data_IF_971548656442
#
_entry.id   IF_971548656442
#
_cell.length_a   1.000
_cell.length_b   1.000
_cell.length_c   1.000
_cell.angle_alpha   90.00
_cell.angle_beta   90.00
_cell.angle_gamma   90.00
#
_symmetry.space_group_name_H-M   'P 1'
#
loop_
_entity.id
_entity.type
_entity.pdbx_description
1 polymer ?
#
# COMPACT_ATOMS: atom_id res chain seq x y z
N UNK A 1 -9.40 14.05 11.66
CA UNK A 1 -10.99 14.13 11.81
C UNK A 1 -11.59 12.83 11.22
N UNK A 2 -11.58 11.62 11.46
CA UNK A 2 -12.18 10.37 10.66
C UNK A 2 -13.51 10.81 9.82
N UNK A 3 -13.19 10.58 8.32
CA UNK A 3 -14.22 10.45 7.74
C UNK A 3 -15.15 9.65 8.35
N UNK A 4 -16.38 9.90 7.85
CA UNK A 4 -17.62 8.95 8.33
C UNK A 4 -17.73 8.24 6.82
N UNK A 5 -17.74 7.22 7.24
CA UNK A 5 -17.77 5.77 6.44
C UNK A 5 -19.70 5.84 5.54
N UNK A 6 -19.13 6.16 4.17
CA UNK A 6 -20.87 6.74 4.00
C UNK A 6 -21.24 5.15 3.58
N UNK A 7 -20.49 3.86 3.67
CA UNK A 7 -21.72 2.77 3.40
C UNK A 7 -22.00 2.31 4.76
N UNK A 8 -21.88 3.00 6.45
CA UNK A 8 -22.15 2.21 7.49
C UNK A 8 -23.30 1.84 7.06
N UNK A 9 -24.57 2.50 7.07
CA UNK A 9 -25.82 2.42 6.82
C UNK A 9 -25.91 0.92 5.97
N UNK A 10 -25.87 0.59 4.21
CA UNK A 10 -25.30 -0.51 3.53
C UNK A 10 -25.25 -1.36 4.40
N UNK A 11 -23.72 -1.60 4.94
CA UNK A 11 -23.23 -2.91 5.85
C UNK A 11 -24.09 -3.12 7.09
N UNK A 12 -24.96 -2.56 7.79
CA UNK A 12 -25.79 -3.06 8.45
C UNK A 12 -27.17 -3.14 8.18
N UNK A 13 -27.40 -3.43 6.90
CA UNK A 13 -28.59 -4.24 6.26
C UNK A 13 -29.32 -4.88 6.44
N UNK A 14 -28.26 -5.85 6.20
CA UNK A 14 -28.44 -7.18 5.93
C UNK A 14 -28.01 -7.86 7.73
N UNK A 15 -27.81 -7.31 8.71
CA UNK A 15 -27.87 -7.37 10.26
C UNK A 15 -29.14 -7.10 10.75
N UNK A 16 -29.91 -5.91 9.99
CA UNK A 16 -31.03 -5.26 10.63
C UNK A 16 -32.11 -6.48 10.20
N UNK A 17 -32.04 -6.89 9.06
CA UNK A 17 -33.73 -7.37 8.15
C UNK A 17 -33.03 -8.87 8.77
N UNK A 18 -32.02 -9.76 9.02
CA UNK A 18 -31.88 -10.64 9.36
C UNK A 18 -32.02 -10.90 10.83
N UNK A 19 -32.11 -9.63 11.63
CA UNK A 19 -32.29 -9.64 13.12
C UNK A 19 -34.19 -9.98 13.23
N UNK A 20 -34.44 -8.43 12.48
CA UNK A 20 -36.12 -8.36 12.27
C UNK A 20 -36.31 -9.27 11.58
N UNK A 21 -36.21 -10.46 10.43
CA UNK A 21 -37.04 -11.57 9.88
C UNK A 21 -36.83 -12.96 11.27
N UNK A 22 -35.28 -12.59 12.43
CA UNK A 22 -35.60 -13.79 12.76
C UNK A 22 -36.65 -13.87 14.21
N UNK A 23 -36.75 -12.57 14.26
CA UNK A 23 -37.54 -11.91 15.63
C UNK A 23 -39.40 -12.03 15.24
N UNK A 24 -39.32 -11.97 13.91
CA UNK A 24 -40.93 -12.26 13.22
C UNK A 24 -41.46 -13.32 13.46
N UNK A 25 -40.66 -14.39 12.50
CA UNK A 25 -40.67 -15.50 12.83
C UNK A 25 -40.68 -16.31 14.05
N UNK A 26 -40.07 -15.91 14.98
CA UNK A 26 -40.44 -16.07 16.63
C UNK A 26 -41.59 -15.88 16.74
N UNK A 27 -41.79 -14.16 16.70
CA UNK A 27 -43.54 -14.01 17.14
C UNK A 27 -44.34 -14.66 16.59
N UNK A 28 -44.36 -14.96 14.89
CA UNK A 28 -45.57 -16.08 14.49
C UNK A 28 -45.15 -17.12 14.92
N UNK A 29 -44.33 -17.76 15.27
CA UNK A 29 -44.37 -19.01 16.30
C UNK A 29 -45.07 -18.96 17.09
N UNK A 30 -44.95 -18.38 18.19
CA UNK A 30 -45.49 -18.10 19.61
C UNK A 30 -47.16 -17.97 19.36
N UNK A 31 -47.72 -16.96 18.23
CA UNK A 31 -48.85 -16.72 18.12
C UNK A 31 -49.97 -17.80 17.06
N UNK A 32 -49.00 -18.31 16.74
CA UNK A 32 -49.77 -19.77 15.82
C UNK A 32 -49.97 -20.63 16.58
N UNK A 33 -51.56 -20.87 16.62
CA UNK A 33 -52.39 -21.98 17.39
C UNK A 33 -51.67 -23.70 17.13
N UNK A 34 -52.19 -23.59 15.51
CA UNK A 34 -52.10 -24.55 15.09
C UNK A 34 -51.13 -24.92 13.88
N UNK A 35 -49.65 -25.63 13.77
CA UNK A 35 -48.77 -25.46 12.55
C UNK A 35 -49.40 -26.44 11.33
N UNK A 36 -49.51 -25.98 10.12
CA UNK A 36 -49.61 -26.60 8.96
C UNK A 36 -48.33 -26.91 8.62
N UNK A 37 -48.02 -27.85 7.64
CA UNK A 37 -47.05 -28.39 7.05
C UNK A 37 -46.34 -27.47 6.09
N UNK A 38 -46.82 -26.82 5.28
CA UNK A 38 -46.12 -25.68 4.46
C UNK A 38 -45.57 -24.44 5.41
N UNK A 39 -46.35 -23.70 6.53
CA UNK A 39 -45.82 -23.20 7.44
C UNK A 39 -44.61 -23.17 8.26
N UNK A 40 -44.65 -25.01 8.52
CA UNK A 40 -43.57 -25.32 9.19
C UNK A 40 -42.29 -25.70 8.30
N UNK A 41 -42.55 -25.60 7.35
CA UNK A 41 -40.99 -25.81 5.72
C UNK A 41 -40.95 -24.08 5.79
N UNK A 42 -41.44 -23.38 5.60
CA UNK A 42 -41.96 -21.70 5.33
C UNK A 42 -40.87 -21.03 6.63
N UNK A 43 -41.20 -21.99 8.15
CA UNK A 43 -40.61 -20.94 9.00
C UNK A 43 -39.27 -21.57 8.76
N UNK A 44 -38.92 -22.74 8.54
CA UNK A 44 -37.01 -23.39 8.61
C UNK A 44 -36.94 -22.62 7.20
N UNK A 45 -36.93 -22.26 6.19
CA UNK A 45 -36.85 -21.74 5.37
C UNK A 45 -36.04 -19.94 5.83
N UNK A 46 -37.26 -19.62 6.57
CA UNK A 46 -37.12 -18.47 6.48
C UNK A 46 -35.78 -17.98 8.29
N UNK A 47 -35.70 -19.01 9.53
CA UNK A 47 -35.02 -19.07 9.82
C UNK A 47 -33.46 -19.03 9.29
N UNK A 48 -33.27 -19.90 7.91
CA UNK A 48 -31.62 -20.32 7.67
C UNK A 48 -31.73 -18.56 6.64
N UNK A 49 -32.58 -18.05 6.10
CA UNK A 49 -32.60 -16.93 5.47
C UNK A 49 -32.16 -15.88 6.64
N UNK A 50 -33.17 -15.91 7.70
CA UNK A 50 -32.41 -14.82 8.51
C UNK A 50 -30.52 -14.72 9.21
N UNK A 51 -30.82 -16.36 9.12
CA UNK A 51 -28.87 -16.42 9.70
C UNK A 51 -28.32 -16.62 8.73
N UNK A 52 -28.34 -16.19 7.39
CA UNK A 52 -27.35 -16.06 6.77
C UNK A 52 -27.33 -14.72 6.14
N UNK A 53 -28.23 -13.59 6.70
CA UNK A 53 -28.41 -12.62 6.80
C UNK A 53 -27.44 -11.74 7.77
N UNK A 54 -28.04 -12.27 8.91
CA UNK A 54 -26.88 -11.92 10.16
C UNK A 54 -25.55 -12.25 10.10
N UNK A 55 -25.53 -13.52 9.61
CA UNK A 55 -23.77 -13.67 9.02
C UNK A 55 -23.11 -13.08 8.16
N UNK A 56 -23.91 -12.71 6.89
CA UNK A 56 -23.66 -11.85 5.92
C UNK A 56 -23.19 -10.61 6.76
N UNK A 57 -23.83 -9.58 7.62
CA UNK A 57 -23.85 -8.64 8.18
C UNK A 57 -22.75 -8.27 9.19
N UNK A 58 -22.46 -9.67 9.57
CA UNK A 58 -21.33 -9.74 11.10
C UNK A 58 -20.06 -9.61 10.09
N UNK A 59 -19.79 -10.55 9.02
CA UNK A 59 -18.77 -10.24 7.66
C UNK A 59 -18.13 -9.00 7.34
N UNK A 60 -19.35 -8.38 7.08
CA UNK A 60 -19.32 -7.01 6.24
C UNK A 60 -18.76 -6.02 7.66
N UNK A 61 -19.30 -6.28 8.78
CA UNK A 61 -18.39 -5.50 9.82
C UNK A 61 -16.93 -5.73 10.46
N UNK A 62 -16.68 -7.07 10.06
CA UNK A 62 -15.17 -7.57 10.18
C UNK A 62 -14.04 -7.06 9.37
N UNK A 63 -14.74 -6.60 7.87
CA UNK A 63 -13.25 -6.21 7.10
C UNK A 63 -13.68 -4.78 7.57
N UNK A 64 -12.89 -4.29 8.33
CA UNK A 64 -12.17 -2.83 8.35
C UNK A 64 -10.58 -3.57 8.04
N UNK A 65 -9.77 -3.00 6.76
CA UNK A 65 -8.31 -3.12 7.02
C UNK A 65 -8.09 -1.50 7.66
N UNK A 66 -7.23 -1.96 9.00
CA UNK A 66 -6.20 -1.86 9.69
C UNK A 66 -5.42 -1.20 9.03
N UNK A 67 -5.40 0.74 9.56
CA UNK A 67 -4.39 1.38 8.52
C UNK A 67 -3.01 0.68 9.36
N UNK A 68 -1.95 0.99 8.67
CA UNK A 68 -0.95 0.56 9.13
C UNK A 68 -0.37 1.69 10.04
N UNK A 69 0.60 1.33 11.15
CA UNK A 69 0.86 2.04 12.36
C UNK A 69 1.71 3.19 11.55
N UNK A 70 1.71 4.28 11.45
CA UNK A 70 2.95 5.56 10.50
C UNK A 70 3.84 6.24 11.94
N UNK A 71 5.36 5.81 10.90
CA UNK A 71 6.55 6.39 11.86
C UNK A 71 6.60 8.09 11.67
N UNK A 72 7.03 9.26 11.81
CA UNK A 72 7.71 10.07 11.73
C UNK A 72 9.12 9.81 11.31
N UNK A 73 9.35 9.87 10.21
CA UNK A 73 10.92 9.48 9.69
C UNK A 73 11.56 10.22 10.39
N UNK A 74 13.18 9.64 10.69
CA UNK A 74 14.29 10.58 11.46
C UNK A 74 15.19 10.86 10.20
N UNK A 75 15.30 12.36 10.28
CA UNK A 75 16.38 12.84 8.80
C UNK A 75 15.73 14.62 8.63
N UNK A 76 16.11 15.30 7.80
CA UNK A 76 15.69 16.50 7.05
C UNK A 76 14.61 16.52 5.97
N UNK A 77 14.24 17.23 5.67
CA UNK A 77 13.81 17.11 4.05
C UNK A 77 14.60 18.13 3.55
N UNK A 78 15.02 17.16 2.28
CA UNK A 78 15.96 17.62 1.30
C UNK A 78 15.51 17.12 -0.26
N UNK A 79 15.94 18.03 -1.05
CA UNK A 79 16.43 18.07 -2.49
C UNK A 79 17.43 18.52 -3.17
N UNK A 80 18.27 17.19 -4.08
CA UNK A 80 19.44 16.66 -3.99
C UNK A 80 19.53 16.22 -5.59
N UNK A 81 20.39 16.97 -5.97
CA UNK A 81 20.33 16.65 -7.56
C UNK A 81 22.24 16.67 -8.18
N UNK A 82 22.37 15.79 -8.85
CA UNK A 82 23.38 15.49 -8.86
C UNK A 82 23.84 16.40 -10.46
N UNK A 83 25.19 17.61 -10.24
CA UNK A 83 25.26 18.51 -10.62
C UNK A 83 25.84 18.35 -12.53
N UNK A 84 25.89 17.41 -12.20
CA UNK A 84 26.43 16.71 -13.75
C UNK A 84 25.87 16.56 -15.35
N UNK A 85 24.06 16.61 -14.40
CA UNK A 85 23.53 16.27 -15.45
C UNK A 85 22.90 16.90 -15.62
N UNK A 86 22.04 16.90 -17.23
CA UNK A 86 21.81 17.66 -18.68
C UNK A 86 20.44 18.05 -17.76
N UNK A 87 19.98 19.06 -18.05
CA UNK A 87 18.85 20.19 -17.57
C UNK A 87 17.73 19.32 -18.08
N UNK A 88 17.50 18.43 -19.06
CA UNK A 88 16.06 17.34 -19.96
C UNK A 88 16.19 16.67 -18.43
N UNK A 89 17.49 15.73 -18.19
CA UNK A 89 17.42 15.07 -17.20
C UNK A 89 16.99 15.54 -15.96
N UNK A 90 17.40 16.45 -15.48
CA UNK A 90 17.27 17.09 -14.15
C UNK A 90 16.09 17.51 -13.86
N UNK A 91 15.15 17.94 -14.54
CA UNK A 91 13.81 18.66 -15.18
C UNK A 91 12.78 17.04 -14.93
N UNK A 92 12.93 16.12 -15.58
CA UNK A 92 12.61 14.92 -15.07
C UNK A 92 12.82 14.34 -14.50
N UNK A 93 13.96 14.09 -13.88
CA UNK A 93 13.79 13.35 -12.23
C UNK A 93 13.38 14.26 -11.32
N UNK A 94 12.80 15.67 -11.27
CA UNK A 94 12.75 16.62 -10.43
C UNK A 94 10.93 16.07 -10.52
N UNK A 95 10.73 16.07 -11.83
CA UNK A 95 9.20 16.22 -11.72
C UNK A 95 8.57 14.42 -11.27
N UNK A 96 9.45 13.48 -11.96
CA UNK A 96 8.98 11.94 -11.71
C UNK A 96 8.52 11.72 -9.81
N UNK A 97 9.91 12.47 -9.71
CA UNK A 97 10.00 12.00 -8.09
C UNK A 97 9.53 13.18 -7.42
N UNK A 98 8.79 14.61 -7.85
CA UNK A 98 7.50 14.63 -7.24
C UNK A 98 6.18 13.65 -7.10
N UNK A 99 6.05 13.62 -8.19
CA UNK A 99 4.62 12.73 -8.45
C UNK A 99 4.60 11.57 -7.43
N UNK A 100 6.19 11.05 -7.53
CA UNK A 100 5.99 9.75 -6.23
C UNK A 100 5.74 10.66 -4.89
N UNK A 101 6.24 11.18 -4.30
CA UNK A 101 6.01 11.74 -3.29
C UNK A 101 4.50 12.40 -2.66
N UNK A 102 4.36 12.65 -3.73
CA UNK A 102 2.74 13.23 -3.75
C UNK A 102 1.51 12.59 -3.84
N UNK A 103 1.85 11.54 -4.87
CA UNK A 103 0.61 10.50 -5.06
C UNK A 103 0.73 9.22 -4.89
N UNK A 104 2.03 8.66 -3.95
CA UNK A 104 2.41 7.47 -2.94
C UNK A 104 2.66 7.48 -1.80
N UNK A 105 2.55 6.42 -0.98
CA UNK A 105 3.21 6.54 0.34
C UNK A 105 4.35 7.08 0.59
N UNK A 106 4.98 7.18 -0.50
CA UNK A 106 6.41 7.35 -0.30
C UNK A 106 7.17 8.80 0.26
N UNK A 107 7.77 8.75 1.33
CA UNK A 107 8.56 9.69 2.31
C UNK A 107 9.96 9.72 1.83
N UNK A 108 10.74 9.18 1.16
CA UNK A 108 12.25 9.70 1.19
C UNK A 108 12.30 8.88 -0.22
N UNK A 109 12.96 9.07 -0.99
CA UNK A 109 13.57 8.49 -2.27
C UNK A 109 15.08 8.81 -3.00
N UNK A 110 15.70 8.29 -3.59
CA UNK A 110 16.80 8.03 -3.99
C UNK A 110 16.47 7.54 -5.54
N UNK A 111 17.52 8.23 -6.49
CA UNK A 111 17.72 7.51 -7.88
C UNK A 111 18.88 7.17 -8.20
N UNK A 112 19.38 6.30 -7.86
CA UNK A 112 20.74 5.27 -8.34
C UNK A 112 20.93 5.10 -9.69
N UNK A 113 22.07 5.48 -10.54
CA UNK A 113 22.01 5.05 -11.82
C UNK A 113 23.79 4.67 -12.23
N UNK A 114 24.28 3.68 -12.84
CA UNK A 114 25.05 3.43 -13.01
C UNK A 114 26.33 3.93 -11.72
N UNK A 115 26.08 3.41 -11.09
CA UNK A 115 26.96 3.57 -10.03
C UNK A 115 27.07 4.79 -9.61
N UNK A 116 26.20 5.89 -9.30
CA UNK A 116 25.82 7.03 -9.03
C UNK A 116 24.53 7.33 -8.41
N UNK A 117 24.47 8.40 -7.43
CA UNK A 117 23.40 9.15 -6.88
C UNK A 117 23.09 9.76 -7.82
N UNK A 118 22.24 9.88 -8.57
CA UNK A 118 21.61 11.41 -9.50
C UNK A 118 20.67 12.15 -8.60
N UNK A 119 19.73 11.36 -7.52
CA UNK A 119 18.68 12.26 -6.83
C UNK A 119 18.64 11.68 -5.45
N UNK A 120 18.55 12.52 -4.43
CA UNK A 120 17.71 12.17 -3.46
C UNK A 120 16.90 13.06 -2.82
N UNK A 121 15.75 12.94 -2.42
CA UNK A 121 14.47 13.64 -2.37
C UNK A 121 13.26 13.32 -1.07
N UNK A 122 13.17 14.24 -0.28
CA UNK A 122 12.07 13.89 0.65
C UNK A 122 12.30 13.65 2.09
N UNK A 123 12.46 12.84 3.39
CA UNK A 123 13.45 13.17 4.56
C UNK A 123 14.40 11.94 4.24
N UNK A 124 15.50 12.97 4.55
CA UNK A 124 16.89 12.59 3.58
C UNK A 124 17.64 11.95 4.94
N UNK A 125 18.69 10.85 4.91
CA UNK A 125 19.28 10.69 6.31
C UNK A 125 20.58 11.64 6.00
N UNK A 126 21.73 11.55 6.60
CA UNK A 126 22.60 12.23 6.87
C UNK A 126 23.97 11.14 5.83
N UNK A 127 23.88 9.66 5.79
CA UNK A 127 24.55 9.10 4.73
C UNK A 127 23.87 9.42 3.53
N UNK A 128 24.56 9.65 2.94
CA UNK A 128 24.47 10.15 1.09
C UNK A 128 24.86 9.17 0.35
N UNK A 129 25.88 8.50 0.34
CA UNK A 129 26.18 7.42 -0.53
C UNK A 129 25.38 5.78 -0.66
N UNK A 130 25.27 5.59 -1.36
CA UNK A 130 24.38 3.94 -1.65
C UNK A 130 25.50 3.49 -1.84
N UNK A 131 25.87 2.55 -0.92
CA UNK A 131 26.77 0.88 -1.32
C UNK A 131 25.67 0.11 -1.80
N UNK A 132 25.46 -0.60 -3.09
CA UNK A 132 24.65 -1.76 -3.73
C UNK A 132 25.40 -2.77 -2.79
N UNK A 133 24.13 -3.46 -1.61
CA UNK A 133 24.20 -4.52 -0.99
C UNK A 133 23.33 -5.63 -1.16
N UNK A 134 22.96 -6.63 -1.41
CA UNK A 134 22.10 -8.19 -1.98
C UNK A 134 21.26 -7.48 -2.35
N UNK A 135 20.67 -6.78 -1.89
CA UNK A 135 18.94 -6.47 -2.41
C UNK A 135 19.44 -5.73 -3.79
N UNK A 136 19.68 -4.35 -3.86
CA UNK A 136 19.76 -3.32 -4.89
C UNK A 136 20.78 -4.43 -6.09
N UNK A 137 21.90 -5.22 -6.13
CA UNK A 137 22.37 -6.59 -6.95
C UNK A 137 21.23 -7.12 -7.56
N UNK A 138 20.36 -7.48 -6.75
CA UNK A 138 20.04 -8.98 -6.90
C UNK A 138 18.17 -7.93 -7.99
N UNK A 139 18.01 -6.60 -7.76
CA UNK A 139 17.25 -5.84 -8.79
C UNK A 139 17.71 -5.37 -9.97
N UNK A 140 19.06 -5.32 -9.73
CA UNK A 140 20.06 -4.18 -10.82
C UNK A 140 20.08 -6.10 -12.26
N UNK A 141 20.13 -7.47 -11.51
CA UNK A 141 21.06 -8.60 -12.29
C UNK A 141 19.54 -9.10 -13.01
N UNK A 142 18.36 -9.34 -11.84
CA UNK A 142 17.38 -9.68 -12.40
C UNK A 142 16.21 -9.15 -12.89
N UNK A 143 16.39 -7.69 -12.91
CA UNK A 143 15.61 -6.62 -13.63
C UNK A 143 13.62 -6.72 -12.87
N UNK A 144 13.71 -7.25 -11.88
CA UNK A 144 12.45 -7.46 -11.05
C UNK A 144 12.62 -6.44 -9.87
N UNK A 145 11.33 -6.03 -9.30
CA UNK A 145 11.27 -4.97 -8.66
C UNK A 145 11.36 -5.68 -7.42
N UNK A 146 11.70 -5.41 -5.78
CA UNK A 146 11.69 -6.16 -4.84
C UNK A 146 10.81 -5.06 -3.99
N UNK A 147 9.56 -5.46 -2.96
CA UNK A 147 9.09 -5.14 -2.28
C UNK A 147 9.56 -5.55 -0.96
N UNK A 148 9.98 -4.67 -0.11
CA UNK A 148 10.37 -4.85 1.65
C UNK A 148 9.26 -4.47 2.46
N UNK A 149 8.09 -5.27 2.72
CA UNK A 149 6.86 -4.68 3.69
C UNK A 149 6.99 -3.97 4.60
N UNK A 150 8.25 -4.83 5.01
CA UNK A 150 8.41 -4.59 6.98
C UNK A 150 10.39 -4.41 7.23
N UNK A 151 10.36 -3.61 6.43
CA UNK A 151 12.21 -3.10 6.64
C UNK A 151 12.86 -3.60 8.15
N UNK A 152 12.26 -3.74 9.14
CA UNK A 152 13.06 -4.03 10.35
C UNK A 152 12.53 -5.21 10.45
N UNK A 153 12.42 -6.24 9.91
CA UNK A 153 11.90 -7.42 10.03
C UNK A 153 13.19 -8.32 9.06
N UNK A 154 14.09 -7.48 8.26
CA UNK A 154 14.88 -8.64 7.44
C UNK A 154 16.82 -7.95 8.14
N UNK A 155 17.00 -9.10 8.08
CA UNK A 155 18.27 -9.24 8.67
C UNK A 155 19.41 -7.95 7.19
N UNK A 156 18.97 -7.86 6.22
CA UNK A 156 20.03 -7.09 5.65
C UNK A 156 19.36 -5.57 5.17
N UNK A 157 18.66 -5.01 6.18
CA UNK A 157 18.05 -3.58 6.06
C UNK A 157 19.71 -2.56 6.64
N UNK A 158 20.48 -3.24 6.69
CA UNK A 158 21.75 -2.37 7.24
C UNK A 158 22.19 -1.95 5.79
N UNK A 159 22.04 -2.80 4.91
CA UNK A 159 22.23 -1.94 3.22
C UNK A 159 21.53 -0.52 2.86
N UNK A 160 20.66 -0.35 3.59
CA UNK A 160 19.95 0.95 3.29
C UNK A 160 19.80 2.09 4.46
N UNK A 161 20.82 2.10 4.71
CA UNK A 161 21.46 3.09 5.85
C UNK A 161 21.81 4.59 5.36
N UNK A 162 21.65 4.66 4.00
CA UNK A 162 21.61 6.29 3.38
C UNK A 162 20.07 6.45 3.28
N UNK A 163 19.02 5.87 3.62
CA UNK A 163 17.38 6.09 4.04
C UNK A 163 17.58 6.74 5.25
N UNK A 164 16.57 7.24 6.20
CA UNK A 164 16.00 7.30 7.28
C UNK A 164 16.39 5.84 8.32
N UNK A 165 16.77 5.82 9.37
CA UNK A 165 17.09 4.68 10.41
C UNK A 165 15.85 4.36 10.76
N UNK A 166 14.40 4.87 10.80
CA UNK A 166 13.55 4.12 11.37
C UNK A 166 12.03 4.05 9.78
N UNK A 167 12.82 3.60 8.74
CA UNK A 167 12.00 3.64 7.53
C UNK A 167 11.40 2.08 7.89
N UNK A 168 10.32 2.20 7.37
CA UNK A 168 9.32 0.79 7.51
C UNK A 168 9.19 0.26 6.52
N UNK A 169 8.96 0.46 5.08
CA UNK A 169 9.03 0.08 3.88
C UNK A 169 10.11 0.16 2.83
N UNK A 170 10.51 -0.56 2.46
CA UNK A 170 11.48 0.21 0.71
C UNK A 170 10.43 -0.73 -0.23
N UNK A 171 11.01 -0.39 -1.07
CA UNK A 171 10.29 -0.90 -2.79
C UNK A 171 11.77 -0.30 -3.56
N UNK A 172 13.17 -1.01 -3.81
CA UNK A 172 13.59 -1.24 -5.21
C UNK A 172 12.94 -1.37 -6.63
N UNK A 173 12.78 -0.38 -7.43
CA UNK A 173 12.54 -0.54 -8.65
C UNK A 173 13.14 -0.46 -9.77
N UNK A 174 13.67 -1.30 -10.70
CA UNK A 174 14.80 -1.36 -11.52
C UNK A 174 14.20 -0.22 -12.52
N UNK A 175 15.11 0.70 -12.90
CA UNK A 175 14.85 2.04 -13.93
C UNK A 175 16.20 1.48 -14.75
N UNK A 176 15.59 0.85 -16.03
CA UNK A 176 16.46 0.02 -17.18
C UNK A 176 17.18 -1.04 -16.28
N UNK A 177 18.04 -1.20 -17.29
CA UNK A 177 19.22 -2.59 -17.14
C UNK A 177 20.64 -1.46 -15.99
N UNK A 178 20.59 -0.25 -15.71
CA UNK A 178 21.66 0.08 -14.71
C UNK A 178 21.22 0.88 -14.10
N UNK A 179 20.02 1.45 -13.47
CA UNK A 179 19.51 1.91 -12.46
C UNK A 179 18.51 1.14 -11.71
N UNK A 180 18.28 1.82 -10.22
CA UNK A 180 17.31 1.18 -8.98
C UNK A 180 16.61 2.95 -8.64
N UNK A 181 15.64 3.02 -8.85
CA UNK A 181 14.96 3.49 -8.19
C UNK A 181 14.40 2.80 -6.69
N UNK A 182 14.93 3.91 -5.33
CA UNK A 182 15.13 3.40 -4.10
C UNK A 182 13.25 3.99 -3.48
N UNK A 183 12.45 3.51 -3.42
CA UNK A 183 11.72 4.50 -2.19
C UNK A 183 11.23 4.12 -0.66
N UNK A 184 11.10 4.76 -0.18
CA UNK A 184 10.98 4.70 1.42
C UNK A 184 9.92 4.99 2.12
N UNK A 185 9.23 3.89 2.88
CA UNK A 185 7.62 4.38 3.39
C UNK A 185 8.00 4.77 4.53
N UNK A 186 7.14 4.98 5.45
CA UNK A 186 7.01 5.55 6.87
C UNK A 186 5.83 4.69 7.51
N UNK A 187 5.12 3.61 7.08
CA UNK A 187 4.63 2.58 7.46
C UNK A 187 5.15 1.26 6.67
N UNK A 188 4.67 -0.36 7.25
CA UNK A 188 5.14 -1.04 6.74
C UNK A 188 3.49 -1.68 6.35
N UNK A 189 3.90 -2.43 5.13
CA UNK A 189 2.56 -2.68 3.79
C UNK A 189 1.95 -1.67 3.25
N UNK A 190 2.39 -0.63 3.24
CA UNK A 190 1.95 0.75 2.78
C UNK A 190 1.76 0.57 1.37
N UNK A 191 2.78 0.44 0.67
CA UNK A 191 2.35 0.34 -0.76
C UNK A 191 1.40 -0.57 -1.34
N UNK A 192 0.41 0.02 -2.20
CA UNK A 192 -0.64 -0.81 -2.77
C UNK A 192 -0.22 -1.33 -3.85
N UNK A 193 -1.36 -2.13 -4.90
CA UNK A 193 -1.07 -2.86 -6.04
C UNK A 193 -0.61 -1.21 -7.39
N UNK A 194 -1.71 -0.48 -6.93
CA UNK A 194 -2.02 1.12 -8.04
C UNK A 194 -0.70 1.48 -7.71
N UNK A 195 -0.18 1.65 -6.49
CA UNK A 195 1.39 2.27 -6.38
C UNK A 195 2.85 1.69 -6.66
N UNK A 196 2.32 0.16 -6.85
CA UNK A 196 3.18 -0.74 -7.80
C UNK A 196 3.59 -0.05 -8.83
N UNK A 197 2.39 -0.19 -9.56
CA UNK A 197 2.38 -0.10 -10.78
C UNK A 197 2.54 1.37 -11.71
N UNK A 198 2.10 2.20 -10.64
CA UNK A 198 2.84 3.60 -11.01
C UNK A 198 4.09 3.86 -10.54
N UNK A 199 5.03 3.26 -9.68
CA UNK A 199 6.14 3.35 -9.68
C UNK A 199 7.30 3.14 -11.04
N UNK A 200 6.31 1.65 -11.51
CA UNK A 200 6.68 0.53 -12.65
C UNK A 200 7.09 1.87 -13.73
N UNK A 201 5.73 2.24 -14.17
CA UNK A 201 5.59 3.39 -14.94
C UNK A 201 6.41 4.64 -15.26
N UNK A 202 6.52 5.26 -14.24
CA UNK A 202 7.14 6.31 -14.19
C UNK A 202 9.15 6.06 -13.97
N UNK A 203 9.25 4.63 -13.12
CA UNK A 203 10.58 3.72 -13.42
C UNK A 203 11.19 3.69 -15.05
N UNK A 204 9.99 3.03 -15.68
CA UNK A 204 10.03 2.76 -17.61
C UNK A 204 10.32 4.34 -18.17
N UNK A 205 9.84 4.99 -17.89
CA UNK A 205 9.74 6.79 -18.59
C UNK A 205 10.94 6.96 -18.04
N UNK A 206 11.83 6.99 -17.00
CA UNK A 206 12.87 7.31 -16.09
C UNK A 206 13.77 6.62 -17.43
N UNK A 207 13.55 5.30 -17.38
CA UNK A 207 14.87 4.53 -17.94
C UNK A 207 15.17 4.96 -19.51
N UNK A 208 13.99 5.30 -20.44
CA UNK A 208 14.19 5.89 -21.57
C UNK A 208 14.83 7.28 -21.48
N UNK A 209 14.87 8.42 -20.68
CA UNK A 209 15.22 9.35 -20.63
C UNK A 209 16.81 9.80 -19.77
N UNK A 210 17.09 8.10 -18.83
CA UNK A 210 18.77 8.24 -18.60
C UNK A 210 19.39 7.80 -19.73
N UNK A 211 18.78 6.78 -20.27
CA UNK A 211 19.22 6.28 -21.11
C UNK A 211 19.45 7.47 -22.66
N UNK A 212 18.95 8.06 -22.87
CA UNK A 212 19.22 9.22 -23.94
C UNK A 212 19.49 10.48 -23.44
N UNK A 213 19.91 10.25 -22.50
CA UNK A 213 20.64 11.97 -21.41
C UNK A 213 22.32 11.63 -20.77
N UNK A 214 22.01 10.87 -20.24
CA UNK A 214 23.24 10.31 -19.65
C UNK A 214 24.12 9.12 -19.87
#
# INVERSE_FOLDING_TARGET
MTKSDPNRILRRLPLVVGGLGAVLLLMNRLLTPELSNSQARGDVLGVILSAVLILTGLIWQQVQPRTPETVELIGEEGFFLAPDLPEAAKIELAWATRLLLTNTVTRSLIVYYQGKVLLRRGILAAKSEVTPGIILKKVLETQKPIYLVALYVYPGKIEFDYLPENTQGVICQPIGNQGVLILAANAPRSYTKQDENWIGGIADKLAVTLETEV
#
